data_IF_968948927610
#
_entry.id   IF_968948927610
#
_cell.length_a   1.000
_cell.length_b   1.000
_cell.length_c   1.000
_cell.angle_alpha   90.00
_cell.angle_beta   90.00
_cell.angle_gamma   90.00
#
_symmetry.space_group_name_H-M   'P 1'
#
loop_
_entity.id
_entity.type
_entity.pdbx_description
1 polymer ?
#
# COMPACT_ATOMS: atom_id res chain seq x y z
N UNK A 1 -18.40 12.58 -11.06
CA UNK A 1 -17.93 13.57 -11.10
C UNK A 1 -17.32 14.07 -9.65
N UNK A 2 -16.01 14.56 -9.84
CA UNK A 2 -14.80 14.10 -8.99
C UNK A 2 -15.02 16.07 -8.75
N UNK A 3 -15.34 16.15 -7.06
CA UNK A 3 -15.20 16.96 -6.31
C UNK A 3 -14.16 17.82 -5.76
N UNK A 4 -14.22 19.37 -5.66
CA UNK A 4 -12.97 19.34 -4.99
C UNK A 4 -12.18 19.12 -3.56
N UNK A 5 -12.91 18.63 -2.27
CA UNK A 5 -12.90 18.06 -1.72
C UNK A 5 -12.32 16.88 -1.55
N UNK A 6 -12.78 16.20 -2.87
CA UNK A 6 -12.11 14.71 -3.17
C UNK A 6 -10.77 14.93 -3.70
N UNK A 7 -10.39 16.05 -4.32
CA UNK A 7 -8.85 16.23 -5.30
C UNK A 7 -8.18 16.48 -4.21
N UNK A 8 -8.67 17.30 -2.70
CA UNK A 8 -7.55 17.59 -1.85
C UNK A 8 -7.31 16.00 -1.08
N UNK A 9 -8.37 15.60 -0.65
CA UNK A 9 -8.02 14.23 -0.42
C UNK A 9 -7.23 13.16 -0.92
N UNK A 10 -7.09 13.23 -2.33
CA UNK A 10 -6.03 12.49 -3.03
C UNK A 10 -5.03 12.73 -3.02
N UNK A 11 -4.64 13.92 -3.30
CA UNK A 11 -3.58 15.02 -2.77
C UNK A 11 -2.74 14.53 -1.84
N UNK A 12 -4.05 14.44 -0.57
CA UNK A 12 -3.23 13.93 0.52
C UNK A 12 -3.12 12.72 0.93
N UNK A 13 -3.77 11.54 -0.16
CA UNK A 13 -3.76 10.33 0.47
C UNK A 13 -2.09 9.73 -0.19
N UNK A 14 -2.04 10.65 -1.71
CA UNK A 14 -0.59 10.37 -2.46
C UNK A 14 0.84 10.86 -1.53
N UNK A 15 0.07 11.93 -1.55
CA UNK A 15 1.61 12.69 -0.38
C UNK A 15 2.00 11.58 0.90
N UNK A 16 0.73 11.03 1.34
CA UNK A 16 1.35 10.13 2.74
C UNK A 16 1.59 8.95 2.47
N UNK A 17 1.19 8.69 1.19
CA UNK A 17 1.93 6.82 0.35
C UNK A 17 3.26 7.11 0.75
N UNK A 18 3.72 8.27 -0.29
CA UNK A 18 5.09 8.60 -0.83
C UNK A 18 6.32 8.65 0.25
N UNK A 19 5.51 9.18 1.61
CA UNK A 19 6.30 9.81 2.60
C UNK A 19 6.63 8.59 3.18
N UNK A 20 5.48 7.50 3.27
CA UNK A 20 5.77 6.53 3.80
C UNK A 20 6.02 5.00 3.65
N UNK A 21 6.21 5.20 2.43
CA UNK A 21 7.15 4.18 1.32
C UNK A 21 8.50 5.10 1.01
N UNK A 22 9.04 5.84 1.70
CA UNK A 22 10.99 6.06 1.57
C UNK A 22 11.51 4.80 2.56
N UNK A 23 12.15 4.55 1.78
CA UNK A 23 13.21 3.40 2.23
C UNK A 23 13.26 3.23 3.58
N UNK A 24 13.04 2.15 4.26
CA UNK A 24 13.12 1.97 5.88
C UNK A 24 12.14 2.17 7.04
N UNK A 25 11.41 3.00 6.34
CA UNK A 25 10.30 3.80 7.21
C UNK A 25 9.04 2.80 7.35
N UNK A 26 9.33 2.45 8.85
CA UNK A 26 7.98 1.57 8.95
C UNK A 26 6.91 2.04 9.68
N UNK A 27 5.99 1.09 9.27
CA UNK A 27 4.34 1.42 9.47
C UNK A 27 3.42 0.19 9.55
N UNK A 28 2.80 0.59 10.57
CA UNK A 28 1.38 -1.05 11.26
C UNK A 28 0.13 -0.59 10.09
N UNK A 29 0.20 -1.72 9.79
CA UNK A 29 -0.61 -1.61 8.21
C UNK A 29 -1.67 -3.43 9.10
N UNK A 30 -3.00 -3.33 8.19
CA UNK A 30 -3.84 -4.16 8.26
C UNK A 30 -3.42 -4.77 7.02
N UNK A 31 -3.93 -6.32 6.78
CA UNK A 31 -3.31 -6.88 5.83
C UNK A 31 -5.01 -8.00 5.42
N UNK A 32 -5.58 -7.57 3.87
CA UNK A 32 -6.37 -8.76 3.22
C UNK A 32 -7.90 -8.36 4.28
N UNK A 33 -8.31 -9.51 4.19
CA UNK A 33 -10.05 -9.35 4.22
C UNK A 33 -10.00 -9.52 6.00
N UNK A 34 -9.55 -10.29 6.83
CA UNK A 34 -9.13 -10.44 7.86
C UNK A 34 -8.35 -9.59 8.51
N UNK A 35 -7.99 -8.50 8.08
CA UNK A 35 -7.51 -7.21 9.03
C UNK A 35 -5.88 -8.08 9.97
N UNK A 36 -5.04 -8.76 9.07
CA UNK A 36 -3.88 -9.42 10.08
C UNK A 36 -3.15 -8.11 9.94
N UNK A 37 -2.34 -7.89 11.31
CA UNK A 37 -1.24 -7.18 11.38
C UNK A 37 0.33 -6.95 10.94
N UNK A 38 0.33 -6.05 10.48
CA UNK A 38 2.17 -6.58 10.25
C UNK A 38 2.89 -4.75 10.06
N UNK A 39 4.01 -5.01 9.97
CA UNK A 39 4.74 -3.55 9.70
C UNK A 39 5.28 -3.80 8.39
N UNK A 40 5.11 -2.84 7.83
CA UNK A 40 5.26 -2.45 6.31
C UNK A 40 6.88 -1.81 6.66
N UNK A 41 7.58 -2.20 5.00
CA UNK A 41 8.68 -1.58 5.30
C UNK A 41 8.91 -0.46 3.86
N UNK A 42 9.26 0.52 3.73
CA UNK A 42 9.05 1.51 2.62
C UNK A 42 10.19 0.72 1.53
N UNK A 43 10.24 1.28 0.25
CA UNK A 43 11.58 0.67 -0.50
C UNK A 43 11.69 1.89 -0.86
N UNK A 44 10.67 3.20 -1.59
CA UNK A 44 10.69 4.21 -2.21
C UNK A 44 9.84 3.86 -3.15
N UNK A 45 9.22 5.11 -4.20
CA UNK A 45 8.28 5.09 -4.89
C UNK A 45 6.90 4.15 -4.37
N UNK A 46 6.70 4.21 -3.33
CA UNK A 46 5.08 4.08 -3.43
C UNK A 46 4.96 2.32 -3.08
N UNK A 47 6.05 1.46 -2.87
CA UNK A 47 6.89 0.34 -2.80
C UNK A 47 7.32 -0.22 -1.37
N UNK A 48 6.72 -1.51 -1.28
CA UNK A 48 6.76 -2.14 0.44
C UNK A 48 6.90 -3.38 0.54
N UNK A 49 7.90 -3.78 1.86
CA UNK A 49 7.49 -5.26 1.78
C UNK A 49 7.18 -5.19 3.08
N UNK A 50 7.16 -6.61 3.51
CA UNK A 50 6.66 -6.92 4.70
C UNK A 50 6.88 -8.70 5.07
N UNK A 51 7.12 -9.03 6.52
CA UNK A 51 7.11 -10.46 6.87
C UNK A 51 6.50 -10.75 7.47
N UNK A 52 5.86 -12.00 7.31
CA UNK A 52 4.14 -12.58 8.04
C UNK A 52 5.02 -14.10 8.06
N UNK A 53 4.32 -15.01 9.58
CA UNK A 53 4.50 -16.11 9.47
C UNK A 53 3.91 -16.72 8.14
N UNK A 54 4.64 -17.84 8.00
CA UNK A 54 4.05 -18.39 6.41
C UNK A 54 2.65 -19.31 6.31
N UNK A 55 1.68 -19.26 8.06
CA UNK A 55 0.83 -19.73 7.89
C UNK A 55 -0.12 -19.00 7.59
N UNK A 56 0.04 -17.47 7.35
CA UNK A 56 -0.61 -16.34 7.43
C UNK A 56 -1.53 -16.35 5.92
N UNK A 57 -2.84 -16.49 5.67
CA UNK A 57 -3.14 -16.71 4.23
C UNK A 57 -2.98 -15.03 3.67
N UNK A 58 -2.42 -14.92 2.67
CA UNK A 58 -2.15 -13.67 1.76
C UNK A 58 -1.84 -13.89 0.59
N UNK A 59 -2.67 -13.40 -0.41
CA UNK A 59 -2.91 -13.56 -1.77
C UNK A 59 -2.73 -12.32 -2.66
N UNK A 60 -1.80 -12.51 -3.49
CA UNK A 60 -1.98 -11.41 -4.68
C UNK A 60 -3.00 -10.73 -4.78
N UNK A 61 -3.32 -9.31 -4.72
CA UNK A 61 -4.27 -8.55 -4.84
C UNK A 61 -4.78 -8.40 -3.70
N UNK A 62 -4.77 -9.14 -2.74
CA UNK A 62 -5.44 -8.31 -1.57
C UNK A 62 -4.58 -6.91 -0.96
N UNK A 63 -6.00 -6.08 -0.22
CA UNK A 63 -5.48 -4.87 -0.02
C UNK A 63 -5.05 -4.23 1.58
N UNK A 64 -3.82 -3.75 1.35
CA UNK A 64 -3.30 -3.22 2.69
C UNK A 64 -3.46 -1.73 2.98
N UNK A 65 -4.16 -1.74 4.61
CA UNK A 65 -4.70 -0.71 4.58
C UNK A 65 -3.89 0.06 5.90
N UNK A 66 -3.65 1.32 6.22
CA UNK A 66 -2.61 2.26 7.32
C UNK A 66 -3.59 3.07 8.01
N UNK A 67 -4.43 1.98 8.72
CA UNK A 67 -5.28 3.08 9.71
C UNK A 67 -4.57 4.16 10.62
N UNK A 68 -3.27 3.81 10.86
CA UNK A 68 -2.39 4.89 12.24
C UNK A 68 -2.71 6.03 11.18
N UNK A 69 -2.26 6.01 10.49
CA UNK A 69 -1.99 7.50 9.10
C UNK A 69 -3.21 7.63 8.22
N UNK A 70 -3.92 6.97 9.00
CA UNK A 70 -5.53 7.73 7.94
C UNK A 70 -5.33 7.34 6.60
N UNK A 71 -4.99 5.91 5.85
CA UNK A 71 -4.76 6.26 4.54
C UNK A 71 -5.78 4.49 4.53
N UNK A 72 -6.81 4.69 3.84
CA UNK A 72 -7.75 3.42 3.38
C UNK A 72 -7.01 2.29 2.75
N UNK A 73 -6.49 2.70 1.46
CA UNK A 73 -5.43 1.67 0.86
C UNK A 73 -4.07 2.22 0.83
N UNK A 74 -2.90 1.67 1.75
CA UNK A 74 -1.76 1.67 1.60
C UNK A 74 -1.07 1.47 -0.08
N UNK A 75 -1.47 -0.05 0.08
CA UNK A 75 -1.24 -0.91 -1.41
C UNK A 75 -1.78 -1.87 -1.39
N UNK A 76 -1.46 -2.88 -2.33
CA UNK A 76 -1.76 -3.91 -3.02
C UNK A 76 -1.07 -4.63 -2.83
N UNK A 77 -1.20 -6.32 -3.04
CA UNK A 77 0.11 -7.17 -2.44
C UNK A 77 0.01 -7.48 -3.80
N UNK A 78 1.47 -7.54 -4.55
CA UNK A 78 2.24 -7.94 -5.87
C UNK A 78 2.23 -9.16 -6.38
N UNK A 79 2.65 -9.53 -5.23
CA UNK A 79 3.44 -11.36 -4.88
C UNK A 79 4.04 -11.36 -3.54
N UNK A 80 3.90 -12.76 -3.48
CA UNK A 80 4.73 -13.16 -2.08
C UNK A 80 5.52 -14.26 -2.04
N UNK A 81 6.61 -14.31 -1.71
CA UNK A 81 7.60 -15.11 -1.31
C UNK A 81 7.60 -16.13 -0.22
N UNK A 82 7.81 -17.52 -0.26
CA UNK A 82 7.63 -17.78 0.63
C UNK A 82 8.99 -18.41 1.04
N UNK A 83 9.62 -18.70 2.30
CA UNK A 83 11.07 -19.20 2.54
C UNK A 83 10.39 -20.39 4.12
N UNK A 84 10.23 -21.61 3.34
CA UNK A 84 10.10 -22.58 3.69
C UNK A 84 11.12 -23.18 5.35
N UNK A 85 12.42 -22.39 5.08
CA UNK A 85 13.07 -23.08 5.99
C UNK A 85 13.17 -21.87 7.11
N UNK A 86 12.71 -20.81 6.86
CA UNK A 86 12.49 -20.02 8.25
C UNK A 86 11.07 -19.68 8.61
N UNK A 87 9.66 -21.07 8.07
CA UNK A 87 8.70 -20.58 8.24
C UNK A 87 8.12 -19.03 7.62
N UNK A 88 8.70 -18.28 7.55
CA UNK A 88 7.92 -17.08 6.65
C UNK A 88 7.87 -16.72 5.57
N UNK A 89 7.32 -15.48 5.05
CA UNK A 89 6.64 -15.22 4.01
C UNK A 89 6.91 -13.83 4.23
N UNK A 90 7.56 -13.29 3.04
CA UNK A 90 7.22 -11.69 2.52
C UNK A 90 6.45 -11.43 1.44
N UNK A 91 5.90 -10.13 2.08
CA UNK A 91 4.91 -9.78 1.07
C UNK A 91 5.38 -8.53 0.33
N UNK A 92 5.31 -8.77 -0.86
CA UNK A 92 5.73 -7.48 -1.85
C UNK A 92 4.04 -6.58 -2.14
N UNK A 93 4.32 -5.27 -2.30
CA UNK A 93 3.32 -4.85 -2.10
C UNK A 93 3.51 -3.32 -2.75
N UNK A 94 2.52 -2.47 -3.27
CA UNK A 94 2.97 -1.29 -3.77
C UNK A 94 1.55 -0.57 -4.29
N UNK A 95 1.70 0.80 -3.94
CA UNK A 95 0.90 1.75 -4.25
C UNK A 95 -0.61 1.33 -4.88
N UNK A 96 -1.84 1.53 -5.22
CA UNK A 96 -2.33 1.14 -6.22
C UNK A 96 -2.29 2.45 -7.36
N UNK A 97 -1.25 3.44 -6.72
CA UNK A 97 -1.34 4.27 -7.85
C UNK A 97 0.50 4.62 -8.21
N UNK A 98 0.77 4.74 -9.58
CA UNK A 98 2.25 4.65 -9.68
C UNK A 98 2.45 6.00 -9.23
N UNK A 99 3.10 6.48 -8.14
CA UNK A 99 3.14 7.62 -7.58
C UNK A 99 4.12 8.43 -8.73
N UNK A 100 5.30 8.06 -9.13
CA UNK A 100 6.05 8.59 -10.22
C UNK A 100 5.50 9.39 -11.37
N UNK A 101 4.79 7.63 -11.67
CA UNK A 101 3.94 8.69 -13.32
C UNK A 101 2.37 9.20 -12.78
N UNK A 102 2.50 9.53 -11.99
CA UNK A 102 0.61 10.13 -11.38
C UNK A 102 0.74 11.83 -12.04
N UNK A 103 -0.06 11.83 -12.52
CA UNK A 103 -0.56 12.90 -13.01
C UNK A 103 -1.94 13.72 -13.29
N UNK A 104 -1.86 14.17 -11.71
CA UNK A 104 -3.40 14.92 -11.03
C UNK A 104 -4.64 15.26 -12.77
N UNK A 105 -3.53 15.86 -13.41
CA UNK A 105 -4.99 15.82 -14.49
C UNK A 105 -5.40 14.92 -15.19
N UNK A 106 -5.33 13.77 -15.53
CA UNK A 106 -5.64 12.35 -15.76
C UNK A 106 -6.06 11.86 -15.06
N UNK A 107 -6.20 12.05 -13.73
CA UNK A 107 -6.64 11.20 -12.22
C UNK A 107 -8.37 11.99 -12.85
N UNK A 108 -8.52 13.53 -12.77
CA UNK A 108 -9.68 14.24 -12.80
C UNK A 108 -10.26 14.51 -13.88
N UNK A 109 -9.51 14.25 -15.01
CA UNK A 109 -9.85 14.28 -16.04
C UNK A 109 -10.87 13.18 -16.56
N UNK A 110 -11.75 13.08 -15.91
CA UNK A 110 -13.02 12.17 -15.99
C UNK A 110 -13.71 12.53 -17.53
N UNK A 111 -14.31 11.54 -17.84
CA UNK A 111 -15.21 11.44 -18.96
C UNK A 111 -16.86 12.29 -18.94
N UNK A 112 -16.74 13.00 -19.08
CA UNK A 112 -18.13 13.43 -18.82
C UNK A 112 -19.85 13.10 -18.77
#
# INVERSE_FOLDING_TARGET
QVLMGDIIEVEKSLSKVELYSSPGKETLVLIGPRSVSGTAIGRGGGNFILSLPIDVLVEKGDVIKAPSINVSILGVVEYVETDSAESIQTVYFKSPFNINDINFVDIFALPQ
#
